data_IF_208638686661
#
_entry.id   IF_208638686661
#
_cell.length_a   1.000
_cell.length_b   1.000
_cell.length_c   1.000
_cell.angle_alpha   90.00
_cell.angle_beta   90.00
_cell.angle_gamma   90.00
#
_symmetry.space_group_name_H-M   'P 1'
#
loop_
_entity.id
_entity.type
_entity.pdbx_description
1 polymer ?
#
# COMPACT_ATOMS: atom_id res chain seq x y z
N UNK A 1 -4.75 -7.98 13.75
CA UNK A 1 -5.65 -6.03 13.62
C UNK A 1 -4.31 -5.64 13.36
N UNK A 2 -4.11 -4.52 12.30
CA UNK A 2 -2.80 -3.59 12.52
C UNK A 2 -2.74 -2.99 13.56
N UNK A 3 -1.34 -3.08 14.32
CA UNK A 3 -0.63 -2.37 15.96
C UNK A 3 -0.34 -1.24 14.57
N UNK A 4 -0.83 -0.07 14.71
CA UNK A 4 -0.19 1.44 15.29
C UNK A 4 0.04 1.84 16.04
N UNK A 5 1.18 2.87 15.88
CA UNK A 5 2.18 3.62 17.27
C UNK A 5 1.05 4.64 17.39
N UNK A 6 0.34 5.21 16.61
CA UNK A 6 0.28 6.33 17.04
C UNK A 6 -1.15 6.48 15.58
N UNK A 7 -2.55 6.99 16.25
CA UNK A 7 -3.49 7.31 15.00
C UNK A 7 -4.22 8.52 15.43
N UNK A 8 -4.90 9.91 14.36
CA UNK A 8 -5.05 10.63 14.36
C UNK A 8 -6.20 11.18 13.92
N UNK A 9 -7.52 11.02 14.24
CA UNK A 9 -8.42 11.65 13.35
C UNK A 9 -8.33 13.33 12.85
N UNK A 10 -8.57 13.73 11.53
CA UNK A 10 -8.04 14.60 11.04
C UNK A 10 -9.28 14.81 10.07
N UNK A 11 -10.29 16.06 9.95
CA UNK A 11 -11.36 16.38 9.04
C UNK A 11 -10.64 16.90 7.88
N UNK A 12 -11.19 16.94 6.65
CA UNK A 12 -10.69 17.54 5.60
C UNK A 12 -11.55 18.29 4.99
N UNK A 13 -11.73 19.66 5.29
CA UNK A 13 -13.29 20.59 5.08
C UNK A 13 -13.52 20.53 3.12
N UNK A 14 -12.66 20.97 2.77
CA UNK A 14 -12.62 20.70 1.05
C UNK A 14 -13.09 19.17 0.58
N UNK A 15 -13.14 18.34 1.77
CA UNK A 15 -13.58 17.03 0.92
C UNK A 15 -14.78 16.40 1.81
N UNK A 16 -14.98 17.21 2.60
CA UNK A 16 -16.53 16.28 3.87
C UNK A 16 -16.03 15.26 4.17
N UNK A 17 -14.96 14.84 4.82
CA UNK A 17 -14.54 13.78 4.89
C UNK A 17 -13.80 13.57 6.08
N UNK A 18 -13.45 12.70 6.67
CA UNK A 18 -12.39 12.55 8.07
C UNK A 18 -11.17 11.51 7.52
N UNK A 19 -10.32 12.04 7.72
CA UNK A 19 -8.87 11.09 7.49
C UNK A 19 -8.25 10.66 9.14
N UNK A 20 -7.35 9.64 8.90
CA UNK A 20 -6.73 8.92 9.73
C UNK A 20 -5.53 9.46 9.30
N UNK A 21 -4.50 10.32 10.14
CA UNK A 21 -2.99 10.55 10.29
C UNK A 21 -2.36 8.83 10.95
N UNK A 22 -2.18 7.97 10.57
CA UNK A 22 -1.19 6.70 11.14
C UNK A 22 -0.12 6.75 11.08
N UNK A 23 0.68 6.02 12.20
CA UNK A 23 1.76 6.20 12.65
C UNK A 23 1.95 4.65 12.95
N UNK A 24 2.86 3.76 11.69
CA UNK A 24 2.56 2.12 12.00
C UNK A 24 3.83 1.99 13.49
N UNK A 25 5.11 2.52 13.29
CA UNK A 25 6.13 3.02 14.47
C UNK A 25 6.68 4.04 14.40
N UNK A 26 7.12 4.36 15.22
CA UNK A 26 7.70 5.82 15.67
C UNK A 26 8.81 6.33 15.10
N UNK A 27 9.44 5.57 14.39
CA UNK A 27 10.88 6.24 13.40
C UNK A 27 9.83 6.01 11.73
N UNK A 28 8.71 5.49 11.38
CA UNK A 28 8.18 5.51 10.06
C UNK A 28 7.72 6.91 9.96
N UNK A 29 7.34 7.56 8.84
CA UNK A 29 6.44 8.31 8.33
C UNK A 29 5.08 8.60 8.31
N UNK A 30 4.48 9.32 9.22
CA UNK A 30 2.90 9.46 8.84
C UNK A 30 2.41 8.89 7.68
N UNK A 31 1.36 8.00 7.39
CA UNK A 31 0.31 7.09 6.36
C UNK A 31 -0.92 8.03 7.02
N UNK A 32 -1.27 8.67 5.56
CA UNK A 32 -2.59 8.91 5.42
C UNK A 32 -3.97 7.73 5.48
N UNK A 33 -5.38 7.79 5.83
CA UNK A 33 -6.23 6.57 5.87
C UNK A 33 -7.21 7.09 5.30
N UNK A 34 -7.80 7.10 4.60
CA UNK A 34 -9.17 7.67 4.39
C UNK A 34 -10.34 6.39 4.16
N UNK A 35 -10.92 6.30 5.37
CA UNK A 35 -12.40 5.37 5.78
C UNK A 35 -13.37 5.63 4.65
N UNK A 36 -13.60 4.62 3.62
CA UNK A 36 -14.41 4.80 2.85
C UNK A 36 -15.67 3.53 2.89
N UNK A 37 -17.10 3.67 3.20
CA UNK A 37 -17.93 2.92 2.74
C UNK A 37 -18.07 2.18 1.58
N UNK A 38 -18.02 1.11 1.95
CA UNK A 38 -17.90 -0.72 0.56
C UNK A 38 -18.83 -0.16 -0.55
N UNK A 39 -20.28 0.66 0.26
CA UNK A 39 -21.79 0.80 -0.67
C UNK A 39 -21.40 2.16 -1.32
N UNK A 40 -20.52 3.04 -1.41
CA UNK A 40 -20.28 4.50 -2.11
C UNK A 40 -19.11 4.10 -3.14
N UNK A 41 -20.07 5.23 -4.21
CA UNK A 41 -19.42 5.13 -5.36
C UNK A 41 -18.74 6.55 -5.34
N UNK A 42 -17.18 6.00 -5.58
CA UNK A 42 -16.53 6.83 -5.56
C UNK A 42 -15.69 7.55 -6.93
N UNK A 43 -15.94 8.53 -7.41
CA UNK A 43 -15.54 9.13 -9.04
C UNK A 43 -13.66 9.00 -8.93
N UNK A 44 -13.52 9.09 -10.48
CA UNK A 44 -12.40 9.43 -10.31
C UNK A 44 -11.61 10.58 -10.03
N UNK A 45 -12.38 11.91 -10.31
CA UNK A 45 -12.45 13.26 -9.49
C UNK A 45 -12.06 12.81 -8.68
N UNK A 46 -13.38 12.64 -7.48
CA UNK A 46 -13.08 12.45 -6.13
C UNK A 46 -11.61 11.58 -5.66
N UNK A 47 -11.50 10.50 -6.15
CA UNK A 47 -10.06 9.92 -5.56
C UNK A 47 -8.80 10.84 -5.70
N UNK A 48 -8.85 11.37 -6.77
CA UNK A 48 -7.72 12.30 -7.25
C UNK A 48 -7.40 13.64 -6.24
N UNK A 49 -9.11 14.44 -5.87
CA UNK A 49 -9.09 15.29 -4.95
C UNK A 49 -8.44 14.92 -3.73
N UNK A 50 -9.17 13.40 -3.12
CA UNK A 50 -8.58 12.82 -1.99
C UNK A 50 -7.23 12.71 -2.15
N UNK A 51 -6.58 12.20 -3.29
CA UNK A 51 -4.93 11.86 -2.97
C UNK A 51 -4.49 13.06 -3.10
N UNK A 52 -4.81 14.58 -3.36
CA UNK A 52 -4.45 15.77 -3.49
C UNK A 52 -4.73 16.91 -2.33
N UNK A 53 -5.77 16.53 -1.11
CA UNK A 53 -6.15 16.98 -0.14
C UNK A 53 -5.42 16.10 1.38
N UNK A 54 -6.35 14.90 1.14
CA UNK A 54 -5.84 14.65 2.33
C UNK A 54 -4.36 13.64 2.23
N UNK A 55 -3.28 13.68 1.20
CA UNK A 55 -1.87 13.29 0.89
C UNK A 55 -0.79 14.18 2.11
N UNK A 56 -0.27 13.93 2.79
CA UNK A 56 0.79 14.72 3.54
C UNK A 56 1.91 14.85 2.83
N UNK A 57 2.59 15.66 3.02
CA UNK A 57 4.03 15.97 2.24
C UNK A 57 4.86 14.81 2.23
N UNK A 58 5.39 14.33 0.81
CA UNK A 58 6.27 13.35 1.16
C UNK A 58 8.01 13.72 1.91
N UNK A 59 8.28 12.92 2.73
CA UNK A 59 9.70 13.23 3.32
C UNK A 59 10.72 13.75 2.39
N UNK A 60 10.48 12.57 1.18
CA UNK A 60 11.31 12.61 -0.42
C UNK A 60 10.80 13.00 -1.26
N UNK A 61 11.28 14.13 -1.93
CA UNK A 61 10.65 14.24 -2.87
C UNK A 61 10.76 13.68 -4.08
N UNK A 62 10.83 12.65 -4.25
CA UNK A 62 11.27 11.20 -5.26
C UNK A 62 10.07 10.50 -5.34
N UNK A 63 9.51 11.03 -4.22
CA UNK A 63 8.49 9.91 -3.65
C UNK A 63 6.69 10.42 -3.97
N UNK A 64 5.94 9.61 -5.12
CA UNK A 64 4.60 9.94 -5.16
C UNK A 64 3.59 9.98 -3.94
N UNK A 65 2.80 10.99 -3.70
CA UNK A 65 2.02 11.11 -2.92
C UNK A 65 1.12 10.16 -2.57
N UNK A 66 0.92 9.50 -1.33
CA UNK A 66 0.00 8.34 -0.84
C UNK A 66 -0.76 8.42 -0.19
N UNK A 67 -2.08 7.67 -0.28
CA UNK A 67 -3.41 7.68 0.32
C UNK A 67 -4.03 6.37 0.67
N UNK A 68 -3.92 5.60 1.77
CA UNK A 68 -4.63 4.23 1.78
C UNK A 68 -6.33 4.77 2.12
N UNK A 69 -7.23 3.96 1.37
CA UNK A 69 -8.31 4.19 1.37
C UNK A 69 -8.66 2.50 2.17
N UNK A 70 -9.67 2.64 3.30
CA UNK A 70 -9.49 1.68 4.06
C UNK A 70 -11.32 1.47 4.05
N UNK A 71 -11.53 0.42 3.06
CA UNK A 71 -12.85 0.06 2.46
C UNK A 71 -13.55 -0.79 3.60
N UNK A 72 -14.60 0.08 4.38
CA UNK A 72 -15.45 -0.74 4.97
C UNK A 72 -16.54 -1.76 4.63
N UNK A 73 -16.55 -2.66 4.78
CA UNK A 73 -18.05 -3.81 4.31
C UNK A 73 -18.73 -3.90 5.55
N UNK A 74 -20.02 -4.05 5.08
CA UNK A 74 -21.21 -4.37 6.32
C UNK A 74 -21.22 -5.44 7.46
N UNK A 75 -20.18 -6.58 6.64
CA UNK A 75 -19.64 -7.38 7.84
C UNK A 75 -18.34 -6.91 8.55
N UNK A 76 -17.83 -5.79 8.81
CA UNK A 76 -16.64 -5.35 9.66
C UNK A 76 -15.46 -5.86 8.71
N UNK A 77 -15.13 -6.17 7.67
CA UNK A 77 -14.20 -6.56 7.05
C UNK A 77 -13.62 -4.82 6.22
N UNK A 78 -12.84 -4.97 6.79
CA UNK A 78 -11.81 -3.85 6.46
C UNK A 78 -11.04 -4.13 5.14
N UNK A 79 -11.08 -3.71 3.86
CA UNK A 79 -9.90 -4.05 2.71
C UNK A 79 -8.95 -2.44 2.47
N UNK A 80 -7.59 -2.49 2.59
CA UNK A 80 -7.12 -1.55 1.92
C UNK A 80 -5.92 -1.63 1.07
N UNK A 81 -6.59 -0.61 0.39
CA UNK A 81 -6.16 -0.21 -0.93
C UNK A 81 -5.07 1.30 -1.15
N UNK A 82 -3.61 1.09 -1.63
CA UNK A 82 -2.84 1.76 -1.63
C UNK A 82 -3.39 2.55 -2.67
N UNK A 83 -3.24 3.88 -2.77
CA UNK A 83 -3.40 4.91 -4.22
C UNK A 83 -1.89 6.03 -4.15
N UNK A 84 -1.35 5.84 -5.11
CA UNK A 84 -0.18 6.70 -5.69
C UNK A 84 -0.39 7.66 -6.48
N UNK A 85 0.13 8.62 -6.50
CA UNK A 85 -0.28 9.81 -7.52
C UNK A 85 1.21 9.58 -8.36
N UNK A 86 1.40 8.75 -9.47
CA UNK A 86 1.96 8.39 -10.54
C UNK A 86 2.21 6.93 -10.68
N UNK A 87 3.30 6.45 -11.17
CA UNK A 87 3.79 5.02 -11.39
C UNK A 87 4.76 4.65 -9.81
N UNK A 88 4.34 3.75 -9.75
CA UNK A 88 5.16 3.12 -8.72
C UNK A 88 5.71 1.75 -9.07
N UNK A 89 7.17 1.77 -8.97
CA UNK A 89 7.79 1.01 -9.41
C UNK A 89 7.81 -0.37 -8.34
N UNK A 90 7.42 -1.83 -8.43
CA UNK A 90 7.13 -3.10 -7.99
C UNK A 90 8.62 -3.40 -7.37
N UNK A 91 8.43 -3.30 -6.22
CA UNK A 91 9.88 -4.21 -5.82
C UNK A 91 10.28 -5.17 -6.76
N UNK A 92 11.36 -5.79 -7.29
CA UNK A 92 11.60 -6.92 -7.89
C UNK A 92 11.38 -7.87 -6.84
N UNK A 93 11.01 -8.94 -7.82
CA UNK A 93 10.56 -10.38 -6.98
C UNK A 93 11.27 -10.88 -6.33
N UNK A 94 11.58 -11.00 -5.25
CA UNK A 94 12.14 -12.15 -4.29
C UNK A 94 12.28 -13.02 -4.73
N UNK A 95 13.81 -13.20 -5.03
CA UNK A 95 14.62 -14.46 -5.84
C UNK A 95 14.14 -15.70 -5.11
N UNK A 96 13.26 -16.63 -5.99
CA UNK A 96 13.17 -17.89 -5.60
C UNK A 96 14.48 -18.34 -5.67
N UNK A 97 14.61 -19.34 -4.96
CA UNK A 97 15.97 -19.78 -4.59
C UNK A 97 15.15 -21.10 -5.63
N UNK A 98 16.16 -21.45 -7.44
CA UNK A 98 15.79 -22.11 -7.77
C UNK A 98 16.40 -23.63 -7.41
N UNK A 99 15.55 -24.53 -6.64
CA UNK A 99 15.96 -25.56 -5.99
C UNK A 99 16.25 -26.78 -6.80
N UNK A 100 16.52 -26.68 -8.23
CA UNK A 100 16.69 -27.50 -9.01
C UNK A 100 17.84 -27.67 -9.83
N UNK A 101 19.02 -27.19 -9.32
CA UNK A 101 20.07 -27.08 -9.94
C UNK A 101 21.24 -28.71 -9.70
N UNK A 102 20.12 -29.52 -8.86
CA UNK A 102 20.77 -30.52 -8.57
C UNK A 102 20.93 -31.85 -9.18
N UNK A 103 19.68 -31.73 -10.44
CA UNK A 103 19.27 -33.25 -10.84
C UNK A 103 20.43 -33.23 -12.32
N UNK A 104 21.29 -32.30 -13.07
CA UNK A 104 21.85 -32.07 -13.99
C UNK A 104 23.11 -32.59 -14.08
N UNK A 105 23.53 -32.69 -12.74
CA UNK A 105 25.17 -33.18 -12.71
C UNK A 105 25.12 -34.82 -12.50
N UNK A 106 24.29 -35.59 -12.34
CA UNK A 106 24.26 -37.25 -12.51
C UNK A 106 24.12 -37.65 -13.73
N UNK A 107 24.17 -37.31 -15.05
CA UNK A 107 23.96 -37.71 -15.89
C UNK A 107 25.05 -37.82 -16.72
N UNK A 108 25.89 -36.72 -16.49
CA UNK A 108 27.69 -36.83 -17.20
C UNK A 108 28.63 -38.52 -17.23
N UNK A 109 28.10 -39.09 -15.57
CA UNK A 109 29.03 -40.20 -15.72
C UNK A 109 29.08 -41.20 -15.96
N UNK A 110 28.12 -41.54 -16.77
CA UNK A 110 27.51 -42.64 -17.77
C UNK A 110 28.24 -42.49 -18.85
N UNK A 111 28.88 -41.99 -19.65
CA UNK A 111 29.02 -42.23 -20.87
C UNK A 111 30.36 -42.40 -21.40
N UNK A 112 31.67 -42.48 -20.35
CA UNK A 112 32.64 -43.35 -20.64
C UNK A 112 33.29 -44.73 -19.96
N UNK A 113 32.73 -45.67 -20.88
CA UNK A 113 32.54 -46.55 -20.50
C UNK A 113 32.78 -47.50 -22.19
#
# INVERSE_FOLDING_TARGET
GRNWHEVKPVGVAELQLVCLHARAREQEGLQVMVPVPAHILISHERLREILKEASLPPEDPDTPLSVTLAIVETDSTIVYYKMTDGFVIPDPPDDTEDGDNKQWRKKRKKLFK
#
